data_IF_938470114883
#
_entry.id   IF_938470114883
#
_cell.length_a   1.000
_cell.length_b   1.000
_cell.length_c   1.000
_cell.angle_alpha   90.00
_cell.angle_beta   90.00
_cell.angle_gamma   90.00
#
_symmetry.space_group_name_H-M   'P 1'
#
loop_
_entity.id
_entity.type
_entity.pdbx_description
1 polymer ?
#
# COMPACT_ATOMS: atom_id res chain seq x y z
N UNK A 1 1.82 -0.08 -8.07
CA UNK A 1 1.15 0.84 -8.14
C UNK A 1 1.73 2.21 -9.36
N UNK A 2 0.68 2.38 -10.36
CA UNK A 2 1.32 3.26 -11.29
C UNK A 2 0.59 4.56 -10.17
N UNK A 3 1.41 5.60 -11.21
CA UNK A 3 1.59 6.92 -9.85
C UNK A 3 0.40 7.45 -9.53
N UNK A 4 -1.11 7.16 -10.04
CA UNK A 4 -2.37 7.73 -9.88
C UNK A 4 -3.30 7.44 -8.69
N UNK A 5 -2.70 6.87 -7.60
CA UNK A 5 -3.03 6.79 -6.32
C UNK A 5 -2.08 7.89 -5.27
N UNK A 6 -1.76 8.89 -6.09
CA UNK A 6 -1.57 10.39 -4.77
C UNK A 6 -2.42 10.35 -3.88
N UNK A 7 -1.99 10.64 -2.79
CA UNK A 7 -2.84 11.76 -1.70
C UNK A 7 -2.63 12.91 -1.31
N UNK A 8 -1.17 13.33 -1.52
CA UNK A 8 -0.90 14.79 -1.56
C UNK A 8 -0.63 15.47 -3.35
N UNK A 9 -0.85 16.60 -2.92
CA UNK A 9 -0.82 17.37 -4.12
C UNK A 9 0.56 17.15 -4.82
N UNK A 10 1.73 17.46 -4.44
CA UNK A 10 2.85 16.69 -4.76
C UNK A 10 3.86 16.13 -3.58
N UNK A 11 3.59 14.79 -4.30
CA UNK A 11 4.76 13.68 -3.46
C UNK A 11 6.08 13.76 -4.05
N UNK A 12 6.66 13.10 -2.74
CA UNK A 12 8.69 13.29 -2.98
C UNK A 12 8.76 12.37 -3.90
N UNK A 13 9.62 12.97 -4.58
CA UNK A 13 10.07 12.25 -5.80
C UNK A 13 11.90 11.27 -5.25
N UNK A 14 12.00 9.68 -5.77
CA UNK A 14 12.91 9.41 -5.56
C UNK A 14 13.78 9.35 -7.22
N UNK A 15 15.03 9.75 -6.84
CA UNK A 15 15.90 10.46 -8.02
C UNK A 15 17.06 9.60 -7.60
N UNK A 16 18.11 9.07 -7.83
CA UNK A 16 18.94 8.45 -7.74
C UNK A 16 19.17 7.16 -6.86
N UNK A 17 17.87 6.99 -5.96
CA UNK A 17 17.69 5.89 -5.09
C UNK A 17 17.15 6.69 -3.72
N UNK A 18 17.31 7.62 -3.89
CA UNK A 18 17.15 8.73 -2.79
C UNK A 18 15.89 9.65 -2.84
N UNK A 19 15.43 10.12 -1.80
CA UNK A 19 14.46 11.25 -1.51
C UNK A 19 15.60 12.59 0.01
N UNK A 20 15.03 13.91 -1.77
CA UNK A 20 15.56 14.78 -0.89
C UNK A 20 14.60 15.32 0.53
N UNK A 21 15.30 16.04 1.43
CA UNK A 21 14.60 16.10 2.32
C UNK A 21 14.06 17.48 1.97
N UNK A 22 12.83 17.76 1.82
CA UNK A 22 12.31 19.39 1.78
C UNK A 22 12.82 20.71 2.83
N UNK A 23 12.97 21.65 2.26
CA UNK A 23 13.16 22.96 2.88
C UNK A 23 12.35 23.65 3.45
N UNK A 24 10.80 22.92 3.16
CA UNK A 24 9.71 23.79 3.45
C UNK A 24 9.42 23.14 5.01
N UNK A 25 8.46 24.18 5.98
CA UNK A 25 8.28 23.59 7.09
C UNK A 25 7.32 22.06 7.22
N UNK A 26 7.22 21.51 8.39
CA UNK A 26 6.89 20.85 8.69
C UNK A 26 7.23 19.10 7.98
N UNK A 27 6.56 18.94 7.51
CA UNK A 27 6.44 17.59 6.47
C UNK A 27 6.61 17.64 5.19
N UNK A 28 6.62 18.95 4.89
CA UNK A 28 6.93 18.99 3.09
C UNK A 28 5.55 18.89 2.52
N UNK A 29 4.50 18.72 2.74
CA UNK A 29 3.72 18.14 1.30
C UNK A 29 2.31 18.51 2.15
N UNK A 30 1.85 19.14 0.94
CA UNK A 30 0.14 19.36 0.96
C UNK A 30 -0.70 18.38 0.62
N UNK A 31 -1.56 17.88 0.91
CA UNK A 31 -3.35 17.16 1.25
C UNK A 31 -4.04 17.41 0.06
N UNK A 32 -3.99 16.66 -0.59
CA UNK A 32 -4.85 16.71 -1.85
C UNK A 32 -6.27 16.12 -1.53
N UNK A 33 -7.22 17.00 -0.92
CA UNK A 33 -8.68 16.41 -0.75
C UNK A 33 -9.61 15.55 -1.44
N UNK A 34 -9.45 16.24 -2.92
CA UNK A 34 -10.20 15.21 -4.01
C UNK A 34 -9.60 13.70 -3.84
N UNK A 35 -8.41 13.44 -4.13
CA UNK A 35 -7.61 12.61 -3.40
C UNK A 35 -8.15 11.65 -2.64
N UNK A 36 -8.20 12.23 -1.43
CA UNK A 36 -8.02 11.31 0.04
C UNK A 36 -9.65 10.57 -0.32
N UNK A 37 -10.47 11.80 -0.67
CA UNK A 37 -12.15 11.16 -0.76
C UNK A 37 -12.19 10.17 -1.45
N UNK A 38 -11.29 10.04 -3.24
CA UNK A 38 -10.84 8.90 -4.05
C UNK A 38 -10.98 7.59 -3.10
N UNK A 39 -9.87 7.75 -2.53
CA UNK A 39 -9.38 6.80 -1.55
C UNK A 39 -10.32 6.05 -0.46
N UNK A 40 -11.08 6.95 0.09
CA UNK A 40 -12.43 6.91 1.00
C UNK A 40 -13.44 5.96 0.52
N UNK A 41 -13.70 6.63 -0.73
CA UNK A 41 -14.53 5.43 -1.34
C UNK A 41 -13.99 4.41 -1.60
N UNK A 42 -12.89 4.27 -2.52
CA UNK A 42 -12.57 3.04 -2.82
C UNK A 42 -12.34 2.28 -1.41
N UNK A 43 -11.74 2.21 -0.29
CA UNK A 43 -12.39 1.93 1.29
C UNK A 43 -13.34 1.50 1.91
N UNK A 44 -14.65 2.83 1.80
CA UNK A 44 -15.74 2.32 2.04
C UNK A 44 -16.69 0.82 0.95
N UNK A 45 -15.73 0.81 -0.18
CA UNK A 45 -16.24 -0.48 -1.40
C UNK A 45 -15.85 -1.53 -0.99
N UNK A 46 -14.75 -1.72 0.02
CA UNK A 46 -14.16 -2.98 0.18
C UNK A 46 -14.93 -3.62 1.52
N UNK A 47 -14.81 -5.13 0.98
CA UNK A 47 -15.29 -6.11 2.07
C UNK A 47 -14.60 -5.93 3.60
N UNK A 48 -15.50 -5.41 4.88
CA UNK A 48 -14.64 -4.91 5.76
C UNK A 48 -13.72 -6.21 6.35
N UNK A 49 -12.23 -5.62 6.90
CA UNK A 49 -11.62 -6.02 7.03
C UNK A 49 -10.42 -5.63 7.47
N UNK A 50 -9.38 -6.55 8.28
CA UNK A 50 -7.76 -6.24 8.24
C UNK A 50 -7.18 -6.94 7.31
N UNK A 51 -6.07 -6.00 6.84
CA UNK A 51 -5.07 -7.04 5.73
C UNK A 51 -5.00 -8.94 6.10
N UNK A 52 -5.19 -9.62 5.43
CA UNK A 52 -5.30 -11.01 5.77
C UNK A 52 -4.31 -11.84 4.16
N UNK A 53 -3.10 -11.82 4.26
CA UNK A 53 -2.36 -12.16 2.82
C UNK A 53 -2.56 -13.83 2.72
N UNK A 54 -3.46 -14.74 3.60
CA UNK A 54 -3.48 -16.28 3.42
C UNK A 54 -4.86 -16.42 2.55
N UNK A 55 -5.91 -15.30 2.32
CA UNK A 55 -6.94 -14.95 1.56
C UNK A 55 -6.37 -15.19 -0.11
N UNK A 56 -5.81 -14.25 -0.48
CA UNK A 56 -5.39 -14.34 -1.69
C UNK A 56 -4.22 -15.58 -2.01
N UNK A 57 -3.57 -16.12 -1.13
CA UNK A 57 -3.07 -17.31 -1.15
C UNK A 57 -3.84 -18.47 -1.56
N UNK A 58 -4.83 -18.38 -1.02
CA UNK A 58 -6.01 -19.34 -1.52
C UNK A 58 -6.23 -20.16 -3.03
N UNK A 59 -6.01 -19.12 -3.62
CA UNK A 59 -6.27 -19.12 -5.29
C UNK A 59 -4.64 -19.77 -5.74
N UNK A 60 -3.88 -19.54 -5.19
CA UNK A 60 -2.43 -20.72 -5.30
C UNK A 60 -1.86 -21.94 -4.66
N UNK A 61 -2.46 -22.11 -3.71
CA UNK A 61 -2.81 -23.69 -3.15
C UNK A 61 -3.66 -23.41 -1.90
N UNK A 62 -4.94 -24.11 -2.28
CA UNK A 62 -5.88 -24.39 -1.25
C UNK A 62 -5.41 -25.14 -0.01
N UNK A 63 -6.36 -24.34 0.73
CA UNK A 63 -5.34 -24.87 2.33
C UNK A 63 -4.32 -24.43 2.50
N UNK A 64 -3.81 -23.00 2.38
CA UNK A 64 -2.15 -22.62 2.21
C UNK A 64 -2.79 -21.64 3.80
N UNK A 65 -1.61 -22.11 4.89
CA UNK A 65 -1.93 -21.64 5.75
C UNK A 65 -0.23 -20.71 6.48
N UNK A 66 0.01 -19.74 7.11
CA UNK A 66 0.80 -18.85 7.98
C UNK A 66 1.92 -19.77 8.38
N UNK A 67 2.85 -20.10 7.92
CA UNK A 67 3.91 -20.77 9.15
C UNK A 67 5.42 -19.94 9.09
N UNK A 68 6.05 -19.41 10.54
CA UNK A 68 6.60 -18.71 10.20
C UNK A 68 8.18 -19.06 10.34
N UNK A 69 8.49 -20.25 10.28
CA UNK A 69 9.79 -21.19 9.96
C UNK A 69 9.72 -21.99 8.37
N UNK A 70 8.86 -21.47 7.57
CA UNK A 70 8.63 -21.31 6.58
C UNK A 70 8.17 -21.29 5.38
N UNK A 71 9.52 -21.04 4.51
CA UNK A 71 8.86 -20.17 2.83
C UNK A 71 7.48 -20.16 2.36
N UNK A 72 6.97 -19.38 1.82
CA UNK A 72 5.40 -19.55 1.40
C UNK A 72 5.46 -20.67 0.22
N UNK A 73 6.18 -21.17 -0.22
CA UNK A 73 5.66 -22.14 -1.59
C UNK A 73 6.81 -23.75 -1.01
N UNK A 74 7.44 -23.49 0.55
CA UNK A 74 8.43 -24.39 0.81
C UNK A 74 7.59 -25.94 1.24
N UNK A 75 6.02 -26.11 0.70
CA UNK A 75 5.61 -27.10 1.16
C UNK A 75 5.84 -28.00 0.05
N UNK A 76 6.46 -29.30 0.17
CA UNK A 76 6.95 -30.26 -1.16
C UNK A 76 5.58 -31.04 -0.79
#
# INVERSE_FOLDING_TARGET
>A
QEGDCRLTQNPLEIKNGKIAVPDAPGLGVELDWEQVQKAHEAYKRLPGGARNDAGPMQYLIPGWTFDRKRPVFGRH
#
